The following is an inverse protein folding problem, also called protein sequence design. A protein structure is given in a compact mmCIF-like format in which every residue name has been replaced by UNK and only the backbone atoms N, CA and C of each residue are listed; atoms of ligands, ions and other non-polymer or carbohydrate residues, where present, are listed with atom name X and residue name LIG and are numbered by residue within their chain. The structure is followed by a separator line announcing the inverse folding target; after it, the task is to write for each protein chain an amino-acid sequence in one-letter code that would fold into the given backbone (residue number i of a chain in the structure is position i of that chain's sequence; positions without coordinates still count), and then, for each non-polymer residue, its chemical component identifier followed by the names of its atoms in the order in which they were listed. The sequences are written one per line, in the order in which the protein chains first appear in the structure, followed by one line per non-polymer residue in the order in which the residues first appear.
data_IF_712944193214
#
_entry.id   IF_712944193214
#
_cell.length_a   1.000
_cell.length_b   1.000
_cell.length_c   1.000
_cell.angle_alpha   90.00
_cell.angle_beta   90.00
_cell.angle_gamma   90.00
#
_symmetry.space_group_name_H-M   'P 1'
#
loop_
_entity.id
_entity.type
_entity.pdbx_description
1 polymer ?
#
# COMPACT_ATOMS: atom_id res chain seq x y z
N UNK A 1 -36.65 -63.61 -39.20
CA UNK A 1 -35.61 -62.31 -39.22
C UNK A 1 -36.10 -61.91 -37.83
N UNK A 2 -35.25 -62.28 -36.71
CA UNK A 2 -35.57 -61.69 -35.26
C UNK A 2 -35.14 -60.55 -35.00
N UNK A 3 -36.03 -59.65 -34.46
CA UNK A 3 -35.83 -58.29 -33.77
C UNK A 3 -35.55 -58.39 -32.54
N UNK A 4 -34.24 -58.23 -32.06
CA UNK A 4 -34.22 -58.28 -30.79
C UNK A 4 -34.04 -56.88 -30.05
N UNK A 5 -34.76 -56.82 -28.80
CA UNK A 5 -35.17 -55.29 -28.09
C UNK A 5 -34.08 -55.16 -27.23
N UNK A 6 -32.98 -54.14 -27.72
CA UNK A 6 -32.27 -53.87 -26.64
C UNK A 6 -32.80 -52.88 -25.63
N UNK A 7 -32.68 -53.54 -24.20
CA UNK A 7 -32.34 -52.82 -23.18
C UNK A 7 -31.13 -51.82 -22.91
N UNK A 8 -31.65 -50.82 -22.67
CA UNK A 8 -30.55 -49.42 -22.66
C UNK A 8 -30.63 -49.37 -20.99
N UNK A 9 -29.39 -49.84 -20.29
CA UNK A 9 -29.56 -50.33 -19.11
C UNK A 9 -28.52 -48.44 -18.86
N UNK A 10 -29.57 -47.18 -18.35
CA UNK A 10 -29.11 -46.13 -17.94
C UNK A 10 -28.31 -46.38 -16.49
N UNK A 11 -27.04 -45.98 -16.39
CA UNK A 11 -25.75 -45.86 -15.25
C UNK A 11 -26.53 -44.81 -14.77
N UNK A 12 -27.34 -44.55 -14.09
CA UNK A 12 -27.18 -43.37 -12.58
C UNK A 12 -26.16 -43.46 -12.19
N UNK A 13 -24.53 -42.20 -12.56
CA UNK A 13 -23.71 -41.89 -12.06
C UNK A 13 -23.70 -41.46 -10.69
N UNK A 14 -23.91 -42.32 -9.55
CA UNK A 14 -24.17 -42.00 -8.37
C UNK A 14 -22.87 -41.23 -7.87
N UNK A 15 -23.61 -39.33 -7.52
CA UNK A 15 -22.79 -38.20 -7.37
C UNK A 15 -22.25 -38.63 -5.69
N UNK A 16 -21.33 -39.28 -5.29
CA UNK A 16 -21.25 -39.35 -3.92
C UNK A 16 -21.72 -37.76 -3.63
N UNK A 17 -22.21 -37.05 -2.91
CA UNK A 17 -22.33 -35.88 -2.33
C UNK A 17 -21.88 -36.19 -1.02
N UNK A 18 -20.72 -35.30 -0.69
CA UNK A 18 -19.89 -35.29 0.38
C UNK A 18 -20.71 -34.51 1.22
N UNK A 19 -21.10 -34.60 2.93
CA UNK A 19 -21.87 -33.56 3.11
C UNK A 19 -21.64 -32.25 3.20
N UNK A 20 -21.95 -30.86 2.28
CA UNK A 20 -21.84 -30.25 2.68
C UNK A 20 -22.02 -29.36 3.99
N UNK A 21 -20.69 -28.81 4.51
CA UNK A 21 -20.81 -27.62 5.20
C UNK A 21 -20.79 -26.48 5.44
N UNK A 22 -22.26 -25.68 6.08
CA UNK A 22 -21.99 -24.31 6.18
C UNK A 22 -20.78 -23.92 7.09
N UNK A 23 -20.00 -24.13 7.00
CA UNK A 23 -18.60 -23.40 7.66
C UNK A 23 -17.76 -23.55 6.73
N UNK A 24 -16.68 -22.10 6.89
CA UNK A 24 -15.30 -21.38 6.20
C UNK A 24 -14.39 -21.36 7.71
N UNK A 25 -13.19 -21.33 6.68
CA UNK A 25 -12.43 -20.70 7.67
C UNK A 25 -11.90 -19.43 7.07
N UNK A 26 -12.02 -18.34 8.48
CA UNK A 26 -12.34 -16.85 8.12
C UNK A 26 -11.40 -15.76 8.68
N UNK A 27 -10.51 -16.57 9.15
CA UNK A 27 -8.97 -15.44 9.52
C UNK A 27 -7.50 -16.84 9.92
N UNK A 28 -6.48 -16.66 9.28
CA UNK A 28 -5.21 -16.99 9.42
C UNK A 28 -4.42 -15.97 10.25
N UNK A 29 -3.39 -16.31 11.32
CA UNK A 29 -2.20 -15.85 11.63
C UNK A 29 -1.31 -16.93 11.31
N UNK A 30 -0.59 -16.24 10.45
CA UNK A 30 0.69 -17.65 10.34
C UNK A 30 1.99 -17.12 10.17
N UNK A 31 2.22 -15.38 10.42
CA UNK A 31 3.36 -14.80 10.87
C UNK A 31 2.78 -13.70 11.70
N UNK A 32 2.54 -13.55 12.76
CA UNK A 32 2.65 -12.25 14.07
C UNK A 32 4.15 -11.08 13.85
N UNK A 33 3.22 -10.64 13.97
CA UNK A 33 4.43 -9.21 14.74
C UNK A 33 5.04 -9.78 15.96
N UNK A 34 6.31 -9.41 15.96
CA UNK A 34 6.59 -9.96 17.18
C UNK A 34 6.15 -9.66 18.65
N UNK A 35 5.98 -8.10 18.62
CA UNK A 35 5.27 -7.54 19.45
C UNK A 35 3.65 -8.09 19.95
N UNK A 36 3.15 -8.69 19.35
CA UNK A 36 1.97 -9.06 19.52
C UNK A 36 1.83 -10.63 18.92
N UNK A 37 2.74 -11.65 19.46
CA UNK A 37 3.40 -12.70 18.94
C UNK A 37 2.40 -14.04 19.78
N UNK A 38 1.43 -13.85 19.54
CA UNK A 38 0.50 -15.14 19.82
C UNK A 38 0.38 -16.52 19.33
N UNK A 39 1.45 -16.46 18.59
CA UNK A 39 1.36 -17.90 17.58
C UNK A 39 0.68 -17.70 16.39
N UNK A 40 0.94 -19.24 15.98
CA UNK A 40 -0.14 -19.48 14.72
C UNK A 40 -1.33 -19.48 15.32
N UNK A 41 -2.70 -19.81 14.27
CA UNK A 41 -3.86 -19.72 14.51
C UNK A 41 -4.46 -19.80 13.23
N UNK A 42 -5.60 -20.22 13.71
CA UNK A 42 -7.10 -20.44 12.52
C UNK A 42 -8.29 -20.38 13.10
N UNK A 43 -9.30 -19.55 12.62
CA UNK A 43 -10.65 -19.44 12.95
C UNK A 43 -11.28 -20.13 12.00
N UNK A 44 -12.29 -20.90 12.50
CA UNK A 44 -13.63 -21.17 12.01
C UNK A 44 -14.81 -20.88 12.01
N UNK A 45 -15.94 -20.39 11.46
CA UNK A 45 -16.95 -19.85 11.36
C UNK A 45 -17.99 -20.69 10.87
N UNK A 46 -18.88 -21.19 11.68
CA UNK A 46 -21.04 -21.23 11.66
C UNK A 46 -21.32 -20.70 10.68
N UNK A 47 -21.48 -20.34 9.43
CA UNK A 47 -22.03 -19.55 8.55
C UNK A 47 -23.63 -20.04 8.73
N UNK A 48 -23.97 -21.22 8.85
CA UNK A 48 -24.90 -22.19 9.06
C UNK A 48 -26.06 -21.84 9.70
N UNK A 49 -27.12 -22.41 9.89
CA UNK A 49 -28.37 -22.46 10.23
C UNK A 49 -28.79 -23.64 11.39
N UNK A 50 -27.20 -24.62 11.33
CA UNK A 50 -27.81 -25.75 12.24
C UNK A 50 -26.17 -25.74 12.73
N UNK A 51 -26.14 -26.61 14.27
CA UNK A 51 -24.90 -26.68 15.19
C UNK A 51 -24.54 -28.04 13.71
N UNK A 52 -23.07 -27.97 14.09
CA UNK A 52 -21.50 -28.53 13.33
C UNK A 52 -20.99 -29.07 14.76
N UNK A 53 -20.93 -30.37 14.62
CA UNK A 53 -20.37 -31.04 15.90
C UNK A 53 -18.69 -31.84 15.08
N UNK A 54 -17.78 -31.00 15.18
CA UNK A 54 -15.97 -30.99 14.86
C UNK A 54 -15.80 -31.98 15.31
N UNK A 55 -16.05 -32.47 16.80
CA UNK A 55 -15.23 -33.67 17.23
C UNK A 55 -14.64 -34.46 16.84
N UNK A 56 -13.18 -34.83 16.88
CA UNK A 56 -12.69 -36.42 16.23
C UNK A 56 -11.83 -35.18 14.58
N UNK A 57 -12.64 -34.29 13.87
CA UNK A 57 -11.89 -33.63 13.10
C UNK A 57 -10.73 -33.09 12.89
N UNK A 58 -9.86 -33.66 11.90
CA UNK A 58 -8.19 -33.59 12.03
C UNK A 58 -8.11 -31.98 10.86
N UNK A 59 -7.28 -30.74 11.93
CA UNK A 59 -6.76 -29.93 11.12
C UNK A 59 -5.41 -30.37 10.85
N UNK A 60 -4.80 -30.13 9.65
CA UNK A 60 -3.50 -30.46 9.14
C UNK A 60 -2.97 -28.87 8.21
N UNK A 61 -1.45 -28.49 8.23
CA UNK A 61 -1.03 -28.07 7.35
C UNK A 61 -0.86 -28.37 6.48
N UNK A 62 0.12 -28.29 5.37
CA UNK A 62 0.90 -28.68 3.95
C UNK A 62 1.52 -29.87 4.12
N UNK A 63 2.26 -30.04 5.18
CA UNK A 63 2.94 -31.51 5.74
C UNK A 63 1.88 -31.97 6.54
N UNK A 64 2.02 -34.14 5.75
CA UNK A 64 0.96 -34.73 6.16
C UNK A 64 0.88 -35.33 7.77
N UNK A 65 2.04 -34.99 7.85
CA UNK A 65 2.72 -35.48 9.30
C UNK A 65 2.00 -34.39 10.34
N UNK A 66 1.45 -33.22 9.85
CA UNK A 66 1.11 -32.49 11.06
C UNK A 66 -0.59 -32.14 11.13
N UNK A 67 -1.03 -33.14 12.27
CA UNK A 67 -2.13 -33.25 12.50
C UNK A 67 -2.66 -32.41 14.12
N UNK A 68 -3.43 -32.29 14.33
CA UNK A 68 -4.31 -31.49 15.46
C UNK A 68 -5.95 -32.59 14.94
N UNK A 69 -6.03 -33.34 16.15
CA UNK A 69 -7.54 -33.87 16.96
C UNK A 69 -8.29 -32.97 17.42
N UNK A 70 -9.28 -32.81 16.79
CA UNK A 70 -10.21 -31.34 17.50
C UNK A 70 -10.98 -32.02 18.73
N UNK A 71 -10.91 -31.79 19.82
CA UNK A 71 -11.25 -32.51 21.00
C UNK A 71 -12.83 -32.55 21.40
N UNK A 72 -13.47 -34.03 21.80
CA UNK A 72 -14.57 -34.17 21.89
C UNK A 72 -14.94 -33.15 22.82
N UNK A 73 -16.50 -33.22 21.91
CA UNK A 73 -17.25 -32.18 22.41
C UNK A 73 -17.31 -31.11 22.04
N UNK A 74 -16.81 -30.77 20.81
CA UNK A 74 -16.54 -28.99 20.34
C UNK A 74 -17.58 -29.36 19.75
N UNK A 75 -18.65 -28.56 19.75
CA UNK A 75 -19.80 -28.07 18.54
C UNK A 75 -20.26 -26.75 18.35
N UNK A 76 -19.73 -26.12 16.90
CA UNK A 76 -20.07 -25.04 16.69
C UNK A 76 -21.59 -24.73 16.67
N UNK A 77 -22.20 -24.01 17.06
CA UNK A 77 -23.73 -23.31 17.10
C UNK A 77 -23.79 -22.44 15.78
N UNK A 78 -25.26 -22.40 15.28
CA UNK A 78 -24.87 -21.74 14.24
C UNK A 78 -24.47 -19.78 15.00
N UNK A 79 -24.05 -19.54 13.93
CA UNK A 79 -23.22 -18.23 14.11
C UNK A 79 -21.89 -18.24 14.68
N UNK A 80 -21.33 -19.17 15.42
CA UNK A 80 -20.59 -19.12 16.68
C UNK A 80 -19.29 -19.48 15.28
N UNK A 81 -17.86 -18.48 16.09
CA UNK A 81 -17.04 -18.60 15.95
C UNK A 81 -15.65 -19.49 16.72
N UNK A 82 -14.68 -20.25 15.95
CA UNK A 82 -13.77 -20.75 17.27
C UNK A 82 -12.26 -20.62 16.68
N UNK A 83 -11.54 -20.27 17.11
CA UNK A 83 -10.03 -20.12 17.15
C UNK A 83 -9.88 -21.46 17.20
N UNK A 84 -8.81 -22.20 17.08
CA UNK A 84 -7.71 -22.87 16.75
C UNK A 84 -6.51 -22.51 17.36
N UNK A 85 -5.63 -22.82 17.86
CA UNK A 85 -4.27 -22.02 18.33
C UNK A 85 -3.12 -22.91 18.33
N UNK A 86 -2.00 -22.75 18.41
CA UNK A 86 -0.64 -22.94 18.05
C UNK A 86 -0.53 -23.61 19.99
N UNK A 87 -0.65 -22.92 20.34
CA UNK A 87 -0.15 -23.21 21.79
C UNK A 87 -1.64 -22.24 22.76
N UNK A 88 -2.35 -22.41 23.57
CA UNK A 88 -3.62 -21.47 24.12
C UNK A 88 -2.93 -20.72 25.44
N UNK A 89 -1.77 -21.35 25.50
CA UNK A 89 -1.37 -20.24 27.10
C UNK A 89 -0.47 -18.92 26.09
N UNK A 90 -0.10 -19.21 24.82
CA UNK A 90 0.44 -18.27 24.60
C UNK A 90 -0.57 -17.19 23.79
N UNK A 91 -1.39 -17.67 22.90
CA UNK A 91 -2.36 -16.93 21.99
C UNK A 91 -3.26 -16.33 23.49
N UNK A 92 -3.15 -16.54 24.61
CA UNK A 92 -4.22 -15.80 25.29
C UNK A 92 -2.98 -14.84 26.54
N UNK A 93 -1.74 -14.80 26.17
CA UNK A 93 -1.33 -13.65 26.76
C UNK A 93 -1.27 -12.16 25.51
N UNK A 94 -1.66 -12.42 24.38
CA UNK A 94 -1.86 -11.53 23.39
C UNK A 94 -3.72 -10.95 23.77
N UNK A 95 -4.27 -12.31 23.56
CA UNK A 95 -5.30 -12.34 23.39
C UNK A 95 -6.49 -12.84 24.87
N UNK A 96 -5.81 -12.03 25.84
CA UNK A 96 -6.73 -12.56 27.44
C UNK A 96 -8.48 -12.39 27.26
N UNK A 97 -9.11 -12.13 26.67
CA UNK A 97 -10.45 -11.88 26.39
C UNK A 97 -11.08 -13.00 25.40
N UNK A 98 -10.40 -13.41 24.67
CA UNK A 98 -11.26 -14.57 24.14
C UNK A 98 -11.60 -15.81 24.49
N UNK A 99 -12.85 -16.30 24.62
CA UNK A 99 -12.95 -17.33 25.45
C UNK A 99 -13.66 -18.42 24.42
N UNK A 100 -13.44 -18.64 22.88
CA UNK A 100 -13.66 -19.22 22.55
C UNK A 100 -12.32 -19.60 21.21
N UNK A 101 -11.64 -20.30 22.53
CA UNK A 101 -10.43 -20.92 21.41
C UNK A 101 -10.39 -22.41 22.01
N UNK A 102 -9.51 -23.33 21.20
CA UNK A 102 -9.05 -24.88 21.48
C UNK A 102 -7.76 -24.63 20.54
N UNK A 103 -6.76 -25.74 21.02
CA UNK A 103 -5.74 -25.99 20.48
C UNK A 103 -4.47 -26.78 21.16
N UNK A 104 -3.40 -26.02 21.28
CA UNK A 104 -2.06 -26.50 21.49
C UNK A 104 -1.78 -27.76 19.98
N UNK A 105 -2.29 -27.58 18.88
CA UNK A 105 -1.84 -27.29 17.56
C UNK A 105 -0.42 -28.17 17.38
N UNK A 106 0.42 -29.04 17.89
CA UNK A 106 1.76 -28.67 18.14
C UNK A 106 2.87 -28.76 16.84
N UNK A 107 2.14 -28.01 15.62
CA UNK A 107 2.84 -27.81 14.53
C UNK A 107 2.53 -26.29 14.05
N UNK A 108 3.66 -25.71 13.43
CA UNK A 108 3.57 -24.58 12.79
C UNK A 108 2.73 -23.92 11.31
N UNK A 109 2.28 -23.15 11.14
CA UNK A 109 1.92 -22.55 9.68
C UNK A 109 3.46 -22.54 8.74
N UNK A 110 3.62 -22.08 7.56
CA UNK A 110 4.75 -21.86 7.49
C UNK A 110 4.57 -20.16 6.77
N UNK A 111 5.14 -19.70 7.06
CA UNK A 111 5.78 -18.20 6.58
C UNK A 111 5.75 -17.52 5.65
N UNK A 112 6.72 -18.68 4.88
CA UNK A 112 6.40 -18.26 3.32
C UNK A 112 4.93 -18.46 2.11
N UNK A 113 4.04 -18.87 3.20
CA UNK A 113 2.49 -19.68 2.69
C UNK A 113 2.64 -21.31 2.70
N UNK A 114 1.61 -21.44 2.51
CA UNK A 114 1.39 -23.10 3.46
C UNK A 114 -0.10 -23.60 3.05
N UNK A 115 -0.51 -24.50 3.32
CA UNK A 115 -2.41 -24.68 3.52
C UNK A 115 -3.09 -25.03 4.80
N UNK A 116 -4.10 -24.85 4.69
CA UNK A 116 -4.88 -25.07 5.89
C UNK A 116 -5.98 -26.19 5.91
N UNK A 117 -6.09 -27.24 6.40
CA UNK A 117 -6.72 -27.99 5.70
C UNK A 117 -7.73 -28.56 6.82
N UNK A 118 -8.77 -29.20 6.37
CA UNK A 118 -9.62 -29.32 7.50
C UNK A 118 -10.96 -31.10 6.64
N UNK A 119 -10.50 -31.86 8.25
CA UNK A 119 -10.50 -33.50 7.44
C UNK A 119 -12.00 -33.70 8.36
N UNK A 120 -12.93 -33.74 8.17
CA UNK A 120 -14.09 -34.85 9.30
C UNK A 120 -13.17 -35.82 10.10
N UNK A 121 -14.12 -36.44 10.72
CA UNK A 121 -14.08 -37.61 11.42
C UNK A 121 -13.64 -39.16 10.93
N UNK A 122 -14.70 -39.04 9.59
CA UNK A 122 -14.08 -39.91 8.76
C UNK A 122 -13.39 -40.44 7.70
N UNK A 123 -12.38 -38.78 7.83
CA UNK A 123 -10.94 -38.65 6.97
C UNK A 123 -11.16 -38.15 5.35
N UNK A 124 -12.63 -37.43 5.35
CA UNK A 124 -13.06 -37.21 3.91
C UNK A 124 -12.77 -35.71 4.11
N UNK A 125 -12.11 -34.75 3.39
CA UNK A 125 -11.72 -33.52 3.63
C UNK A 125 -12.89 -32.55 3.53
N UNK A 126 -12.99 -31.38 4.33
CA UNK A 126 -14.52 -30.86 4.60
C UNK A 126 -13.85 -28.92 3.76
N UNK A 127 -12.46 -28.67 4.53
CA UNK A 127 -12.17 -27.24 4.19
C UNK A 127 -10.53 -27.65 3.70
N UNK A 128 -9.97 -26.78 2.48
CA UNK A 128 -8.63 -27.06 2.21
C UNK A 128 -8.34 -25.62 1.36
N UNK A 129 -7.91 -24.86 1.82
CA UNK A 129 -7.28 -23.64 1.25
C UNK A 129 -5.76 -23.58 1.66
N UNK A 130 -5.39 -22.63 0.69
CA UNK A 130 -3.41 -22.15 0.80
C UNK A 130 -3.65 -20.99 0.90
N UNK A 131 -2.50 -20.38 1.47
CA UNK A 131 -2.40 -18.66 1.99
C UNK A 131 -0.81 -18.47 1.44
N UNK A 132 -0.43 -17.28 1.45
CA UNK A 132 1.15 -16.81 0.68
C UNK A 132 1.35 -15.52 1.82
N UNK A 133 2.66 -15.40 1.14
CA UNK A 133 3.19 -14.33 1.53
C UNK A 133 3.32 -13.15 0.64
N UNK A 134 3.05 -13.45 -0.36
CA UNK A 134 3.43 -12.36 -1.78
C UNK A 134 2.12 -12.45 -2.99
N UNK A 135 2.13 -10.81 -3.23
CA UNK A 135 1.12 -11.12 -4.34
C UNK A 135 0.63 -11.98 -5.26
N UNK A 136 -0.83 -12.51 -5.42
CA UNK A 136 -2.22 -11.39 -4.52
C UNK A 136 -2.11 -12.01 -3.23
N UNK A 137 -1.53 -12.65 -2.39
CA UNK A 137 -1.97 -12.67 -1.31
C UNK A 137 -1.69 -11.35 -0.20
N UNK A 138 -2.23 -10.52 0.60
CA UNK A 138 -1.88 -9.65 1.34
C UNK A 138 -0.19 -9.48 1.78
N UNK A 139 -0.03 -9.04 1.60
CA UNK A 139 1.47 -8.75 2.24
C UNK A 139 1.45 -8.48 3.99
N UNK A 140 0.86 -7.76 3.85
CA UNK A 140 0.63 -7.13 5.39
C UNK A 140 0.17 -7.94 6.57
N UNK A 141 0.03 -9.43 5.86
CA UNK A 141 -0.43 -10.51 7.10
C UNK A 141 1.23 -11.09 7.31
N UNK A 142 2.02 -11.00 6.75
CA UNK A 142 3.44 -11.49 6.92
C UNK A 142 4.13 -11.29 7.39
N UNK A 143 4.06 -11.01 8.95
CA UNK A 143 4.86 -10.38 9.99
C UNK A 143 4.49 -8.86 10.34
N UNK A 144 3.94 -8.12 9.63
CA UNK A 144 3.63 -6.72 10.24
C UNK A 144 2.41 -6.34 10.77
N UNK A 145 1.94 -7.41 11.96
CA UNK A 145 0.93 -7.71 12.55
C UNK A 145 -0.84 -7.73 12.31
N UNK A 146 -0.93 -7.87 11.01
CA UNK A 146 -2.15 -8.02 10.70
C UNK A 146 -2.53 -9.65 10.17
N UNK A 147 -3.26 -10.17 10.29
CA UNK A 147 -3.76 -11.61 10.41
C UNK A 147 -4.42 -11.57 8.51
N UNK A 148 -4.04 -12.61 8.00
CA UNK A 148 -5.47 -12.93 6.52
C UNK A 148 -6.72 -12.72 7.15
N UNK A 149 -7.94 -12.21 6.61
CA UNK A 149 -9.38 -12.25 6.80
C UNK A 149 -10.01 -12.16 5.45
N UNK A 150 -10.80 -13.35 5.68
CA UNK A 150 -11.67 -13.64 4.53
C UNK A 150 -12.67 -12.31 4.27
N UNK A 151 -12.86 -11.75 3.15
CA UNK A 151 -13.93 -10.66 2.90
C UNK A 151 -15.54 -11.25 2.37
N UNK A 152 -15.72 -12.54 1.75
CA UNK A 152 -16.95 -13.19 1.81
C UNK A 152 -16.98 -14.77 1.83
N UNK A 153 -17.28 -15.08 3.18
CA UNK A 153 -16.94 -16.44 3.57
C UNK A 153 -17.90 -17.69 2.73
N UNK A 154 -18.44 -17.10 2.03
CA UNK A 154 -19.46 -17.86 1.01
C UNK A 154 -18.69 -18.07 -0.56
N UNK A 155 -18.02 -17.35 -0.79
CA UNK A 155 -17.00 -17.20 -1.83
C UNK A 155 -16.59 -18.74 -2.25
N UNK A 156 -15.60 -18.31 -2.76
CA UNK A 156 -13.89 -19.63 -3.07
C UNK A 156 -13.01 -18.93 -2.12
N UNK A 157 -12.58 -20.15 -1.00
CA UNK A 157 -11.71 -19.35 -0.03
C UNK A 157 -10.74 -19.46 -0.85
N UNK A 158 -10.00 -20.06 -2.07
CA UNK A 158 -8.29 -20.15 -2.80
C UNK A 158 -8.69 -19.27 -3.74
N UNK A 159 -9.28 -18.08 -3.50
CA UNK A 159 -9.18 -16.94 -4.28
C UNK A 159 -8.46 -15.97 -3.65
N UNK A 160 -7.43 -16.03 -3.97
CA UNK A 160 -6.48 -14.26 -3.02
C UNK A 160 -7.47 -13.43 -3.38
N UNK A 161 -7.67 -12.64 -4.29
CA UNK A 161 -8.64 -11.58 -4.11
C UNK A 161 -9.91 -11.68 -2.83
N UNK A 162 -10.41 -12.97 -2.36
CA UNK A 162 -11.59 -12.87 -1.39
C UNK A 162 -10.41 -12.72 0.16
N UNK A 163 -9.17 -12.27 0.31
CA UNK A 163 -8.55 -12.27 1.12
C UNK A 163 -7.60 -10.81 1.19
N UNK A 164 -7.74 -10.19 2.77
CA UNK A 164 -7.16 -8.84 2.92
C UNK A 164 -6.44 -8.98 4.46
N UNK A 165 -5.45 -8.24 4.86
CA UNK A 165 -4.77 -7.67 5.69
C UNK A 165 -5.78 -7.21 6.65
N UNK A 166 -6.04 -7.84 7.77
CA UNK A 166 -7.35 -7.32 8.79
C UNK A 166 -6.90 -6.28 9.43
N UNK A 167 -7.15 -5.77 11.04
CA UNK A 167 -6.24 -4.99 11.93
C UNK A 167 -5.15 -5.94 12.05
N UNK A 168 -4.44 -4.53 13.21
CA UNK A 168 -3.74 -4.83 14.08
C UNK A 168 -4.04 -5.79 15.13
N UNK A 169 -2.89 -7.36 15.06
CA UNK A 169 -3.64 -8.34 15.70
C UNK A 169 -4.83 -9.27 15.58
N UNK A 170 -5.23 -8.99 14.42
CA UNK A 170 -6.87 -9.64 13.93
C UNK A 170 -8.03 -9.51 14.65
N UNK A 171 -8.85 -10.20 14.03
CA UNK A 171 -10.17 -10.20 14.99
C UNK A 171 -10.51 -11.45 15.65
N UNK A 172 -9.75 -12.20 16.28
CA UNK A 172 -9.64 -13.10 16.62
C UNK A 172 -10.75 -13.79 17.61
N UNK A 173 -12.30 -14.89 16.89
CA UNK A 173 -13.14 -15.33 17.83
C UNK A 173 -14.25 -14.79 17.60
N UNK A 174 -14.26 -13.38 16.67
CA UNK A 174 -15.64 -12.47 16.22
C UNK A 174 -15.54 -12.81 15.38
N UNK A 175 -16.53 -11.89 14.77
CA UNK A 175 -16.59 -11.40 13.12
C UNK A 175 -16.04 -10.06 12.52
N UNK A 176 -15.52 -9.87 11.65
CA UNK A 176 -14.14 -8.62 11.53
C UNK A 176 -15.18 -7.50 11.78
N UNK A 177 -14.24 -6.46 11.68
CA UNK A 177 -15.07 -5.17 12.21
C UNK A 177 -13.70 -3.82 12.06
N UNK A 178 -14.19 -3.22 11.28
CA UNK A 178 -13.09 -2.17 11.16
C UNK A 178 -12.07 -1.74 12.34
N UNK A 179 -11.12 -1.00 11.50
CA UNK A 179 -9.83 -0.71 12.26
C UNK A 179 -10.11 0.89 12.97
N UNK A 180 -9.73 0.08 14.49
CA UNK A 180 -10.09 1.91 15.25
C UNK A 180 -8.62 2.40 15.66
N UNK A 181 -7.84 2.40 14.93
CA UNK A 181 -6.89 3.25 15.03
C UNK A 181 -6.66 4.72 15.96
N UNK A 182 -5.84 4.67 17.04
CA UNK A 182 -5.73 6.02 17.62
C UNK A 182 -4.90 6.52 16.80
N UNK A 183 -3.83 6.95 16.45
CA UNK A 183 -2.73 7.28 15.65
C UNK A 183 -2.50 6.25 14.34
N UNK A 184 -3.09 7.04 12.85
CA UNK A 184 -2.92 6.22 11.71
C UNK A 184 -2.51 6.91 10.69
N UNK A 185 -1.52 6.58 9.62
CA UNK A 185 -1.18 6.96 8.35
C UNK A 185 -2.16 8.15 7.70
N UNK A 186 -2.40 9.24 7.26
CA UNK A 186 -3.12 9.75 6.69
C UNK A 186 -2.76 9.97 5.39
N UNK A 187 -1.00 10.17 5.04
CA UNK A 187 -0.55 10.65 3.85
C UNK A 187 1.35 10.02 3.81
N UNK A 188 1.39 9.22 2.71
CA UNK A 188 2.84 8.89 2.57
C UNK A 188 3.55 9.39 0.97
N UNK A 189 4.27 9.73 0.83
CA UNK A 189 5.22 10.08 -0.19
C UNK A 189 6.47 9.37 -0.25
N UNK A 190 6.58 7.95 -0.98
CA UNK A 190 7.45 7.32 -0.93
C UNK A 190 8.20 7.67 -2.43
N UNK A 191 7.38 8.73 -3.50
CA UNK A 191 8.67 8.35 -4.55
C UNK A 191 8.22 9.52 -5.17
N UNK A 192 8.86 10.64 -4.86
CA UNK A 192 8.92 11.95 -5.18
C UNK A 192 9.24 12.62 -6.75
N UNK A 193 8.51 13.02 -7.42
CA UNK A 193 9.14 13.86 -8.93
C UNK A 193 9.90 14.03 -8.64
N UNK A 194 10.96 13.80 -10.27
CA UNK A 194 12.09 14.55 -9.78
C UNK A 194 12.42 16.30 -9.88
N UNK A 195 11.55 17.22 -10.11
CA UNK A 195 11.96 18.18 -9.80
C UNK A 195 10.99 18.99 -8.64
N UNK A 196 10.63 18.16 -8.04
CA UNK A 196 9.92 18.67 -6.89
C UNK A 196 10.51 17.40 -5.77
N UNK A 197 11.60 17.26 -5.39
CA UNK A 197 11.75 16.29 -4.80
C UNK A 197 12.12 16.42 -3.10
N UNK A 198 11.33 16.48 -2.98
CA UNK A 198 10.90 16.43 -1.30
C UNK A 198 11.71 15.25 -0.12
N UNK A 199 12.28 14.46 -0.72
CA UNK A 199 12.44 13.01 -0.10
C UNK A 199 11.46 12.70 0.12
N UNK A 200 11.36 11.13 1.08
CA UNK A 200 10.35 10.57 1.44
C UNK A 200 9.60 11.01 2.71
N UNK A 201 8.10 11.20 2.99
CA UNK A 201 8.15 11.41 4.07
C UNK A 201 6.62 10.77 4.38
N UNK A 202 6.17 10.62 5.14
CA UNK A 202 4.61 9.80 5.89
C UNK A 202 4.04 11.02 6.78
N UNK A 203 2.93 11.05 6.87
CA UNK A 203 2.23 11.73 7.74
C UNK A 203 1.21 10.87 8.57
N UNK A 204 1.23 10.97 10.00
CA UNK A 204 0.65 10.41 10.88
C UNK A 204 -0.99 11.52 11.59
N UNK A 205 -1.71 10.91 11.86
CA UNK A 205 -3.32 11.83 12.18
C UNK A 205 -3.57 11.12 13.35
N UNK A 206 -3.53 11.94 14.29
CA UNK A 206 -4.39 11.57 15.80
C UNK A 206 -5.88 11.20 15.41
N UNK A 207 -6.40 10.27 15.17
CA UNK A 207 -7.94 9.66 14.41
C UNK A 207 -8.96 9.84 15.99
N UNK A 208 -8.17 9.52 17.21
CA UNK A 208 -9.01 9.81 18.34
C UNK A 208 -9.92 11.12 18.66
N UNK A 209 -10.31 10.76 20.04
CA UNK A 209 -10.67 11.76 20.80
C UNK A 209 -10.32 12.56 22.01
N UNK A 210 -8.93 12.61 22.03
CA UNK A 210 -8.55 13.25 23.13
C UNK A 210 -6.95 13.36 22.51
N UNK A 211 -6.00 14.15 23.21
CA UNK A 211 -4.54 14.58 22.96
C UNK A 211 -3.54 12.90 23.36
N UNK A 212 -2.54 12.50 22.56
CA UNK A 212 -2.36 11.32 22.81
C UNK A 212 -0.33 12.05 22.91
N UNK A 213 0.27 11.42 24.11
CA UNK A 213 1.74 11.64 23.84
C UNK A 213 1.94 10.36 23.39
N UNK A 214 2.70 10.65 22.19
CA UNK A 214 3.30 9.38 21.28
C UNK A 214 5.14 9.70 21.51
N UNK A 215 5.69 10.41 22.84
CA UNK A 215 7.01 10.44 22.68
C UNK A 215 7.75 9.38 22.61
N UNK A 216 8.82 8.89 22.56
CA UNK A 216 9.48 7.89 22.21
C UNK A 216 8.47 6.83 21.88
N UNK A 217 7.66 6.78 20.98
CA UNK A 217 7.04 6.18 19.88
C UNK A 217 8.44 5.70 19.02
N UNK A 218 8.04 4.28 18.52
CA UNK A 218 9.13 4.28 17.38
C UNK A 218 8.24 4.01 15.85
N UNK A 219 8.95 4.63 14.50
CA UNK A 219 8.26 4.26 13.14
C UNK A 219 9.62 3.17 12.57
N UNK A 220 8.99 2.49 11.60
CA UNK A 220 9.77 1.50 11.02
C UNK A 220 9.27 0.96 9.51
N UNK A 221 10.09 0.57 9.03
CA UNK A 221 9.60 0.22 7.68
C UNK A 221 9.53 -1.10 7.56
N UNK A 222 9.72 -1.68 6.35
CA UNK A 222 9.52 -3.26 6.06
C UNK A 222 10.53 -3.83 7.02
N UNK A 223 11.59 -3.29 7.54
CA UNK A 223 12.69 -3.83 7.86
C UNK A 223 13.23 -3.04 9.53
N UNK A 224 13.34 -4.61 10.65
CA UNK A 224 13.20 -4.22 12.18
C UNK A 224 13.82 -3.51 12.83
N UNK A 225 15.42 -3.53 11.94
CA UNK A 225 16.24 -2.70 12.24
C UNK A 225 16.48 -1.05 11.73
N UNK A 226 15.34 -0.50 11.26
CA UNK A 226 15.10 0.69 10.56
C UNK A 226 14.11 1.25 11.77
N UNK A 227 14.74 1.90 12.67
CA UNK A 227 13.92 2.22 13.29
C UNK A 227 14.08 4.05 13.80
N UNK A 228 13.02 4.57 13.54
CA UNK A 228 13.33 6.13 14.01
C UNK A 228 12.26 6.20 15.51
N UNK A 229 12.52 7.00 16.54
CA UNK A 229 12.06 7.56 17.58
C UNK A 229 11.50 8.89 17.92
N UNK A 230 10.16 9.00 17.84
CA UNK A 230 9.31 10.23 18.00
C UNK A 230 9.69 10.93 19.07
N UNK A 231 10.57 12.35 18.55
CA UNK A 231 11.19 13.32 19.76
C UNK A 231 10.26 13.08 21.26
N UNK A 232 11.16 12.93 22.25
CA UNK A 232 9.75 13.18 23.20
C UNK A 232 9.07 14.68 23.86
N UNK A 233 8.69 14.76 24.15
CA UNK A 233 7.34 15.85 24.30
C UNK A 233 6.27 16.07 23.33
N UNK A 234 6.38 15.14 22.27
CA UNK A 234 5.49 15.17 21.27
C UNK A 234 4.56 14.24 21.34
N UNK A 235 3.07 15.74 21.63
CA UNK A 235 1.44 15.38 21.90
C UNK A 235 1.11 15.72 20.52
N UNK A 236 0.17 14.82 20.07
CA UNK A 236 -0.75 15.01 19.07
C UNK A 236 -1.83 14.97 19.35
N UNK A 237 -2.43 15.86 19.45
CA UNK A 237 -3.70 16.49 19.66
C UNK A 237 -5.20 15.91 18.38
N UNK A 238 -6.18 15.46 19.08
CA UNK A 238 -7.08 15.07 18.69
C UNK A 238 -7.43 16.09 16.72
N UNK A 239 -7.75 15.06 15.88
CA UNK A 239 -7.20 15.54 14.57
C UNK A 239 -5.85 15.93 14.12
N UNK A 240 -5.11 15.94 14.76
CA UNK A 240 -4.04 17.05 14.65
C UNK A 240 -3.39 15.55 13.59
N UNK A 241 -2.25 16.68 12.31
CA UNK A 241 -1.37 15.62 11.64
C UNK A 241 0.32 16.18 11.99
N UNK A 242 0.72 15.19 11.96
CA UNK A 242 2.08 15.65 11.94
C UNK A 242 2.84 14.53 10.89
N UNK A 243 3.97 15.19 10.05
CA UNK A 243 5.08 14.92 8.85
C UNK A 243 5.81 14.39 9.82
N UNK A 244 6.90 13.25 9.11
CA UNK A 244 7.92 12.69 9.80
C UNK A 244 8.44 12.08 8.40
N UNK A 245 9.69 13.32 7.88
CA UNK A 245 10.75 13.23 6.96
C UNK A 245 11.62 13.02 6.71
N UNK A 246 12.44 12.12 6.10
CA UNK A 246 13.60 11.48 5.73
C UNK A 246 14.63 12.59 5.92
N UNK A 247 14.39 13.97 4.94
CA UNK A 247 15.13 14.89 5.35
C UNK A 247 14.64 16.34 5.44
N UNK A 248 14.77 16.81 6.60
CA UNK A 248 14.33 18.15 7.24
C UNK A 248 14.67 19.60 6.44
N UNK A 249 16.02 19.51 5.92
CA UNK A 249 16.26 20.60 5.18
C UNK A 249 15.61 20.03 3.65
N UNK A 250 15.95 19.31 3.37
CA UNK A 250 15.02 19.04 1.86
C UNK A 250 13.78 19.05 1.97
N UNK A 251 12.91 18.22 3.16
CA UNK A 251 11.78 18.90 2.82
C UNK A 251 11.27 20.23 2.66
N UNK A 252 11.81 20.94 3.31
CA UNK A 252 11.50 22.02 3.99
C UNK A 252 11.95 23.24 2.53
N UNK A 253 12.69 22.42 1.41
CA UNK A 253 12.81 23.32 0.66
C UNK A 253 11.89 23.66 -0.54
N UNK A 254 10.80 22.38 -0.62
CA UNK A 254 9.62 22.13 -1.21
C UNK A 254 7.99 22.92 -0.04
N UNK A 255 8.23 22.43 1.16
CA UNK A 255 7.39 22.62 1.65
C UNK A 255 7.63 23.91 3.08
N UNK A 256 7.48 24.63 2.46
CA UNK A 256 8.63 25.93 4.00
C UNK A 256 7.31 26.13 5.07
N UNK A 257 6.13 26.34 4.79
CA UNK A 257 5.17 26.53 5.48
C UNK A 257 5.05 25.76 6.70
N UNK A 258 4.93 24.18 6.77
CA UNK A 258 4.74 22.95 7.25
C UNK A 258 5.89 23.31 8.21
N UNK A 259 5.13 23.52 9.23
CA UNK A 259 5.72 23.63 10.82
C UNK A 259 5.69 21.99 12.29
N UNK A 260 4.42 21.37 11.23
CA UNK A 260 4.59 20.08 12.03
C UNK A 260 5.03 19.25 11.82
N UNK A 261 6.42 19.21 11.97
CA UNK A 261 7.55 18.37 11.12
C UNK A 261 8.73 17.82 11.94
N UNK A 262 8.65 16.69 12.01
CA UNK A 262 9.69 16.04 12.77
C UNK A 262 10.36 15.06 11.77
N UNK A 263 11.66 14.98 12.11
CA UNK A 263 13.15 13.76 11.16
C UNK A 263 13.91 14.20 11.81
N UNK A 264 15.64 13.48 11.10
CA UNK A 264 15.25 12.64 9.86
C UNK A 264 14.74 11.34 10.24
N UNK A 265 14.03 10.84 9.45
CA UNK A 265 13.87 9.61 10.01
C UNK A 265 14.97 8.26 9.83
N UNK A 266 16.29 8.90 8.73
CA UNK A 266 17.56 7.71 8.65
C UNK A 266 17.32 6.48 7.98
N UNK A 267 16.30 6.58 7.32
CA UNK A 267 15.92 5.62 6.02
C UNK A 267 14.76 6.01 5.71
N UNK A 268 14.75 5.42 4.42
CA UNK A 268 13.27 5.81 3.25
C UNK A 268 12.69 4.70 2.99
N UNK A 269 11.65 5.01 1.86
CA UNK A 269 10.29 4.07 1.89
C UNK A 269 10.36 3.56 0.38
N UNK A 270 10.49 2.06 0.02
CA UNK A 270 10.72 1.72 -1.03
C UNK A 270 9.68 2.39 -2.11
N UNK A 271 10.23 3.08 -3.10
CA UNK A 271 9.44 2.68 -4.16
C UNK A 271 8.99 1.65 -5.33
N UNK A 272 8.72 0.18 -4.48
CA UNK A 272 8.66 -1.06 -4.96
C UNK A 272 7.49 -1.37 -4.25
N UNK A 273 6.99 -0.78 -3.14
CA UNK A 273 6.53 -1.16 -2.00
C UNK A 273 7.24 -1.28 -1.39
N UNK A 274 6.30 -0.75 0.47
CA UNK A 274 7.26 -1.08 1.88
C UNK A 274 6.19 -1.47 2.77
N UNK A 275 6.22 -1.16 3.76
CA UNK A 275 5.42 -1.55 5.34
C UNK A 275 6.10 0.06 6.10
N UNK A 276 5.36 0.33 6.72
CA UNK A 276 5.30 1.41 8.01
C UNK A 276 4.28 0.96 8.86
N UNK A 277 4.89 0.94 9.59
CA UNK A 277 4.61 0.37 11.64
C UNK A 277 4.93 1.38 12.08
N UNK A 278 4.31 1.52 13.37
CA UNK A 278 3.89 2.46 14.46
C UNK A 278 3.84 1.57 15.70
N UNK A 279 5.24 1.42 16.27
CA UNK A 279 5.05 0.75 17.65
C UNK A 279 4.59 2.05 18.92
N UNK A 280 4.26 1.71 19.91
CA UNK A 280 4.20 2.70 21.10
C UNK A 280 5.45 2.51 22.17
N UNK A 281 5.35 3.36 23.10
CA UNK A 281 6.74 3.83 23.90
C UNK A 281 7.26 2.41 24.78
N UNK A 282 6.07 0.98 24.86
CA UNK A 282 6.41 -0.21 25.05
C UNK A 282 7.08 -1.09 24.25
N UNK A 283 7.36 -0.58 23.11
CA UNK A 283 7.18 -1.45 21.83
C UNK A 283 6.41 -2.57 21.38
N UNK A 284 5.14 -1.53 21.23
CA UNK A 284 3.63 -2.34 21.25
C UNK A 284 3.38 -1.99 20.01
N UNK A 285 3.06 -2.88 18.79
CA UNK A 285 2.49 -2.16 17.36
C UNK A 285 0.94 -1.88 17.79
N UNK A 286 1.02 -0.36 17.29
CA UNK A 286 -0.45 -0.01 17.14
C UNK A 286 -1.41 0.17 16.17
N UNK A 287 -0.18 0.71 15.20
CA UNK A 287 -0.65 0.49 13.61
C UNK A 287 0.64 -0.34 12.89
N UNK A 288 -0.03 -0.91 11.26
CA UNK A 288 0.77 -1.51 10.48
C UNK A 288 -0.15 -1.10 9.40
N UNK A 289 0.54 -0.76 8.40
CA UNK A 289 0.46 -0.74 6.61
C UNK A 289 1.34 -1.53 5.88
N UNK A 290 0.94 -2.35 4.73
CA UNK A 290 1.40 -2.44 3.97
C UNK A 290 1.57 -2.01 2.41
N UNK A 291 2.24 -0.96 1.85
CA UNK A 291 1.50 -0.65 0.37
C UNK A 291 2.07 -0.67 -0.37
N UNK A 292 1.99 -0.57 -2.00
CA UNK A 292 2.16 -1.04 -2.84
C UNK A 292 2.29 0.01 -3.99
N UNK A 293 3.60 0.09 -5.04
CA UNK A 293 3.36 1.02 -6.39
C UNK A 293 3.12 0.59 -7.41
N UNK A 294 2.13 -0.29 -7.46
CA UNK A 294 1.49 -0.89 -8.62
C UNK A 294 0.29 -0.57 -8.50
N UNK A 295 -1.27 -0.77 -9.31
CA UNK A 295 -2.56 -1.58 -9.26
C UNK A 295 -2.93 -2.86 -8.82
N UNK A 296 -3.79 -2.32 -7.86
CA UNK A 296 -5.04 -1.70 -7.30
C UNK A 296 -4.39 -0.40 -6.29
N UNK A 297 -2.98 -0.25 -6.04
CA UNK A 297 -2.82 0.77 -5.61
C UNK A 297 -2.32 1.76 -6.44
N UNK A 298 -2.84 3.36 -5.80
CA UNK A 298 -3.05 4.43 -6.80
C UNK A 298 -1.40 4.93 -7.39
N UNK A 299 -0.92 4.52 -8.63
CA UNK A 299 0.27 4.49 -9.21
C UNK A 299 0.67 5.69 -9.71
N UNK A 300 -0.33 6.74 -9.00
CA UNK A 300 0.20 8.26 -9.40
C UNK A 300 0.92 8.56 -8.19
N UNK A 301 0.99 7.49 -7.06
CA UNK A 301 2.39 8.35 -6.15
C UNK A 301 3.68 7.50 -6.16
N UNK A 302 3.89 6.86 -7.53
CA UNK A 302 5.18 6.80 -8.05
C UNK A 302 5.61 7.30 -8.73
N UNK A 303 6.32 8.81 -7.97
CA UNK A 303 7.00 9.33 -8.67
C UNK A 303 6.62 10.20 -10.24
N UNK A 304 5.30 10.34 -10.48
CA UNK A 304 4.52 11.38 -10.92
C UNK A 304 3.75 12.34 -10.59
N UNK A 305 4.40 12.87 -8.99
CA UNK A 305 3.81 13.75 -7.97
C UNK A 305 2.56 14.12 -7.38
N UNK A 306 2.19 12.78 -7.16
CA UNK A 306 1.15 12.79 -6.18
C UNK A 306 1.91 12.06 -4.88
N UNK A 307 1.36 12.02 -4.00
CA UNK A 307 1.15 11.09 -2.55
C UNK A 307 0.02 10.15 -2.52
N UNK A 308 -0.07 9.22 -1.86
CA UNK A 308 -0.86 8.07 -1.11
C UNK A 308 -1.60 8.89 0.01
N UNK A 309 -2.78 9.24 -0.22
CA UNK A 309 -3.68 9.68 1.08
C UNK A 309 -4.79 8.85 1.26
N UNK A 310 -4.97 8.76 2.54
CA UNK A 310 -5.86 7.68 2.93
C UNK A 310 -7.20 8.55 2.75
N UNK A 311 -8.24 7.66 2.43
CA UNK A 311 -9.39 8.41 2.05
C UNK A 311 -10.62 7.60 3.73
N UNK A 312 -10.41 6.30 3.66
CA UNK A 312 -11.09 5.77 5.20
C UNK A 312 -10.42 5.68 6.53
N UNK A 313 -10.79 6.73 7.33
CA UNK A 313 -10.10 6.49 8.18
C UNK A 313 -10.88 6.01 9.01
N UNK A 314 -12.24 5.20 8.76
CA UNK A 314 -12.94 4.62 10.12
C UNK A 314 -12.81 2.70 8.89
N UNK A 315 -11.93 2.39 8.13
CA UNK A 315 -11.80 1.14 7.12
C UNK A 315 -10.80 0.39 7.74
N UNK A 316 -10.34 -0.56 6.98
CA UNK A 316 -9.24 -0.97 7.25
C UNK A 316 -8.29 -0.24 6.02
N UNK A 317 -6.92 -0.38 6.76
CA UNK A 317 -6.32 0.88 5.91
C UNK A 317 -5.37 0.14 4.84
N UNK A 318 -5.27 -1.58 5.43
CA UNK A 318 -4.19 -2.92 4.41
C UNK A 318 -5.25 -3.01 3.09
N UNK A 319 -5.84 -2.08 2.82
CA UNK A 319 -6.70 -2.62 1.42
C UNK A 319 -6.26 -1.46 0.49
N UNK A 320 -6.48 -1.73 -1.13
CA UNK A 320 -5.84 -0.55 -1.75
C UNK A 320 -7.10 0.19 -2.10
N UNK A 321 -8.41 0.28 -2.01
CA UNK A 321 -9.59 1.28 -1.63
C UNK A 321 -9.71 2.08 -0.95
N UNK A 322 -8.53 1.60 -0.08
CA UNK A 322 -8.72 2.78 1.38
C UNK A 322 -7.81 4.29 1.18
N UNK A 323 -7.17 3.67 0.19
CA UNK A 323 -5.95 5.04 -0.06
C UNK A 323 -6.57 5.54 -2.00
N UNK A 324 -5.70 6.90 -2.17
CA UNK A 324 -6.33 7.57 -3.22
C UNK A 324 -4.83 8.30 -3.88
N UNK A 325 -4.62 8.63 -4.92
CA UNK A 325 -3.90 9.57 -5.36
C UNK A 325 -4.72 10.96 -4.86
N UNK A 326 -3.89 11.84 -3.97
CA UNK A 326 -3.95 12.77 -3.79
C UNK A 326 -4.21 14.30 -4.89
N UNK A 327 -3.82 14.91 -4.39
CA UNK A 327 -4.11 16.53 -5.02
C UNK A 327 -2.10 16.22 -5.48
N UNK A 328 -1.75 16.94 -6.64
CA UNK A 328 -0.29 17.56 -6.77
C UNK A 328 0.33 17.72 -5.47
N UNK A 329 1.77 17.00 -5.16
CA UNK A 329 2.09 17.40 -4.00
C UNK A 329 1.49 17.23 -2.74
N UNK A 330 0.39 16.89 -2.89
CA UNK A 330 0.12 16.08 -1.76
C UNK A 330 -0.92 16.92 -0.78
N UNK A 331 -1.15 17.09 0.77
CA UNK A 331 -1.86 17.75 1.66
C UNK A 331 -1.14 17.99 2.89
N UNK A 332 0.15 17.53 3.20
CA UNK A 332 1.09 17.53 3.89
C UNK A 332 0.46 18.71 4.97
N UNK A 333 0.60 18.17 6.08
CA UNK A 333 0.35 19.15 7.65
C UNK A 333 -1.35 19.32 7.80
N UNK A 334 -1.96 18.55 6.84
CA UNK A 334 -3.39 18.87 6.93
C UNK A 334 -4.26 17.35 5.85
N UNK A 335 -5.48 17.56 6.22
CA UNK A 335 -6.67 16.79 5.91
C UNK A 335 -6.44 17.06 4.65
N UNK A 336 -6.87 15.79 3.79
CA UNK A 336 -7.27 15.18 2.19
C UNK A 336 -8.07 16.34 1.66
N UNK A 337 -7.20 16.94 0.65
CA UNK A 337 -8.09 18.34 -0.02
C UNK A 337 -8.63 17.78 -1.64
N UNK A 338 -10.00 17.25 -1.24
CA UNK A 338 -10.79 17.23 -2.57
C UNK A 338 -12.09 17.78 -2.47
N UNK A 339 -11.90 18.00 -3.83
CA UNK A 339 -11.09 18.53 -5.15
C UNK A 339 -10.24 19.25 -4.91
N UNK A 340 -9.25 19.08 -5.75
CA UNK A 340 -8.09 19.70 -5.87
C UNK A 340 -8.27 21.16 -5.68
N UNK A 341 -7.64 22.33 -5.35
CA UNK A 341 -7.83 23.58 -4.89
C UNK A 341 -6.95 23.77 -6.59
N UNK A 342 -8.17 24.45 -7.62
CA UNK A 342 -7.31 25.26 -8.88
C UNK A 342 -6.52 25.57 -8.33
N UNK A 343 -5.03 24.99 -8.80
CA UNK A 343 -3.57 25.82 -8.84
C UNK A 343 -4.08 26.85 -10.02
N UNK A 344 -3.73 28.21 -9.56
CA UNK A 344 -3.07 29.14 -10.37
C UNK A 344 -1.73 28.88 -10.46
N UNK A 345 -0.90 27.36 -10.70
CA UNK A 345 0.01 27.60 -11.71
C UNK A 345 0.38 28.51 -11.96
N UNK A 346 0.59 30.34 -11.97
CA UNK A 346 1.33 30.97 -12.52
C UNK A 346 2.45 29.65 -13.17
N UNK A 347 1.75 29.30 -14.17
CA UNK A 347 3.11 28.57 -15.12
C UNK A 347 3.84 30.08 -15.57
N UNK A 348 4.60 30.55 -15.29
CA UNK A 348 5.74 31.59 -16.18
C UNK A 348 5.56 31.16 -17.38
N UNK A 349 4.79 31.59 -17.98
CA UNK A 349 4.46 31.60 -18.84
C UNK A 349 5.93 31.71 -19.71
N UNK A 350 6.06 31.17 -20.64
CA UNK A 350 8.18 31.39 -21.07
C UNK A 350 7.59 32.50 -21.94
N UNK A 351 8.40 34.12 -21.66
CA UNK A 351 7.73 34.54 -22.46
C UNK A 351 7.81 34.62 -24.01
N UNK A 352 8.51 33.60 -24.54
CA UNK A 352 8.04 32.86 -26.00
C UNK A 352 8.06 31.76 -26.17
N UNK A 353 7.52 31.76 -27.57
CA UNK A 353 7.04 30.05 -27.56
C UNK A 353 7.55 29.68 -28.88
N UNK A 354 8.23 28.09 -28.95
CA UNK A 354 8.64 27.57 -29.97
C UNK A 354 7.84 26.94 -30.99
N UNK A 355 7.99 27.01 -32.46
CA UNK A 355 7.33 25.91 -33.34
C UNK A 355 7.86 26.43 -34.80
N UNK A 356 7.85 24.92 -35.48
CA UNK A 356 7.63 23.61 -35.30
C UNK A 356 8.48 22.93 -34.56
N UNK A 357 8.16 22.74 -33.43
CA UNK A 357 9.10 21.99 -32.74
C UNK A 357 8.71 19.93 -32.42
N UNK A 358 9.81 19.16 -32.71
CA UNK A 358 10.62 19.36 -33.64
C UNK A 358 10.67 20.48 -34.85
N UNK A 359 11.77 20.64 -35.62
CA UNK A 359 12.00 21.47 -36.84
C UNK A 359 12.96 21.23 -37.79
N UNK A 360 12.54 20.90 -39.10
CA UNK A 360 13.45 20.59 -40.40
C UNK A 360 14.06 21.79 -40.73
N UNK A 361 13.39 23.34 -41.46
CA UNK A 361 14.23 23.86 -42.10
C UNK A 361 13.99 25.45 -41.28
N UNK A 362 13.04 25.42 -40.26
CA UNK A 362 13.11 26.84 -39.49
C UNK A 362 12.19 26.33 -38.20
N UNK A 363 12.99 26.95 -36.86
CA UNK A 363 12.22 27.06 -35.63
C UNK A 363 11.68 28.67 -35.92
N UNK A 364 10.26 28.50 -35.46
CA UNK A 364 9.97 30.23 -35.05
C UNK A 364 9.40 30.17 -33.80
N UNK A 365 10.46 31.83 -33.14
CA UNK A 365 10.07 31.47 -32.19
C UNK A 365 9.36 33.11 -31.88
N UNK A 366 8.42 33.32 -31.00
CA UNK A 366 7.45 34.24 -30.47
C UNK A 366 7.05 34.56 -29.48
N UNK A 367 7.14 36.23 -29.27
CA UNK A 367 6.61 36.07 -27.93
C UNK A 367 5.67 37.86 -28.48
N UNK A 368 4.66 37.45 -27.18
CA UNK A 368 3.64 38.44 -27.06
C UNK A 368 4.07 39.95 -26.41
N UNK A 369 4.97 39.38 -25.33
CA UNK A 369 5.66 40.68 -24.63
C UNK A 369 7.00 41.39 -24.68
N UNK A 370 7.61 41.77 -25.37
CA UNK A 370 8.94 41.89 -25.42
C UNK A 370 9.80 42.66 -24.67
N UNK A 371 10.31 42.25 -24.11
CA UNK A 371 11.50 41.86 -22.79
C UNK A 371 12.56 42.27 -24.06
N UNK A 372 13.15 43.45 -24.00
CA UNK A 372 14.42 43.57 -24.55
C UNK A 372 15.94 42.66 -23.83
N UNK A 373 16.34 41.65 -24.88
CA UNK A 373 17.26 41.06 -24.12
C UNK A 373 18.15 40.12 -25.14
N UNK A 374 18.83 39.69 -24.82
CA UNK A 374 19.82 38.37 -25.55
C UNK A 374 19.05 37.23 -26.02
N UNK A 375 19.27 36.52 -26.93
CA UNK A 375 18.55 35.25 -26.87
C UNK A 375 19.44 34.81 -27.55
N UNK A 376 20.04 33.39 -26.56
CA UNK A 376 21.62 32.35 -27.03
C UNK A 376 20.36 30.59 -27.02
N UNK A 377 21.29 29.91 -28.68
CA UNK A 377 20.89 29.12 -28.45
C UNK A 377 22.24 27.83 -28.27
N UNK A 378 22.35 27.30 -27.37
CA UNK A 378 23.09 26.49 -27.05
C UNK A 378 23.21 24.30 -27.15
N UNK A 379 24.28 24.15 -27.61
CA UNK A 379 24.25 22.91 -27.93
C UNK A 379 23.84 22.25 -26.49
N UNK A 380 23.66 20.97 -25.95
CA UNK A 380 23.54 20.33 -24.85
C UNK A 380 24.94 20.13 -24.02
N UNK A 381 26.10 20.65 -24.57
CA UNK A 381 27.56 20.78 -23.58
C UNK A 381 27.24 22.22 -23.43
N UNK A 382 26.17 23.25 -23.84
CA UNK A 382 26.04 24.50 -23.01
C UNK A 382 27.42 25.09 -24.20
N UNK A 383 27.60 24.87 -25.12
CA UNK A 383 28.53 25.77 -26.10
C UNK A 383 27.44 26.75 -26.92
N UNK A 384 27.95 27.90 -27.12
CA UNK A 384 26.70 28.82 -27.74
C UNK A 384 27.19 28.54 -29.13
N UNK A 385 25.36 28.37 -29.79
CA UNK A 385 25.56 28.12 -31.46
C UNK A 385 25.26 28.88 -32.32
N UNK A 386 24.90 29.97 -31.48
CA UNK A 386 23.74 31.20 -32.72
C UNK A 386 23.06 32.00 -31.02
N UNK A 387 23.43 33.18 -31.53
CA UNK A 387 23.20 34.58 -30.27
C UNK A 387 22.85 35.54 -31.36
N UNK A 388 21.66 35.98 -31.16
CA UNK A 388 21.20 37.79 -31.23
C UNK A 388 20.20 38.88 -30.57
N UNK A 389 20.24 39.39 -30.52
CA UNK A 389 19.36 40.34 -29.69
C UNK A 389 18.23 40.13 -29.62
N UNK A 390 17.53 40.06 -28.82
CA UNK A 390 15.62 39.31 -28.90
C UNK A 390 14.76 40.86 -29.06
N UNK A 391 14.07 40.81 -30.25
CA UNK A 391 13.18 42.12 -30.09
C UNK A 391 11.88 41.33 -29.97
N UNK A 392 11.53 40.47 -29.41
CA UNK A 392 10.21 39.45 -30.03
C UNK A 392 9.93 38.47 -30.60
N UNK A 393 10.90 38.54 -32.01
CA UNK A 393 10.95 37.37 -32.65
C UNK A 393 11.98 36.42 -33.34
N UNK A 394 12.46 35.65 -33.23
CA UNK A 394 13.55 35.11 -34.12
C UNK A 394 13.11 33.40 -35.03
N UNK A 395 13.14 33.68 -36.67
CA UNK A 395 13.40 32.85 -37.29
C UNK A 395 14.57 31.99 -37.03
N UNK A 396 15.06 30.73 -36.61
CA UNK A 396 16.19 30.28 -36.31
C UNK A 396 16.00 28.96 -37.52
N UNK A 397 17.22 28.94 -38.72
CA UNK A 397 17.42 27.92 -39.93
C UNK A 397 18.30 26.60 -39.62
N UNK A 398 18.66 26.87 -38.27
CA UNK A 398 19.73 25.63 -38.15
C UNK A 398 20.93 25.86 -38.57
N UNK A 399 21.40 27.24 -38.48
CA UNK A 399 22.52 27.43 -38.72
C UNK A 399 23.23 28.29 -37.45
N UNK A 400 24.43 28.39 -37.69
CA UNK A 400 25.35 28.48 -36.33
C UNK A 400 25.87 30.40 -36.77
N UNK A 401 26.61 30.58 -35.91
CA UNK A 401 26.90 32.21 -36.14
C UNK A 401 27.68 32.58 -37.55
N UNK A 402 28.34 31.64 -37.99
CA UNK A 402 29.29 31.28 -39.02
C UNK A 402 27.78 30.77 -40.40
N UNK A 403 27.19 30.97 -40.40
CA UNK A 403 26.30 30.62 -41.34
C UNK A 403 25.99 28.73 -41.57
N UNK A 404 27.12 28.04 -40.70
CA UNK A 404 27.13 26.16 -41.08
C UNK A 404 25.60 25.58 -40.57
N UNK A 405 25.33 24.83 -41.24
CA UNK A 405 24.31 24.18 -40.58
C UNK A 405 24.74 23.46 -39.35
N UNK A 406 24.13 23.23 -38.06
CA UNK A 406 24.32 22.45 -37.27
C UNK A 406 23.45 21.18 -37.38
N UNK A 407 24.25 20.29 -36.49
CA UNK A 407 23.80 18.55 -36.14
C UNK A 407 22.49 18.71 -35.98
N UNK A 408 21.92 17.72 -36.24
CA UNK A 408 20.49 17.04 -35.81
C UNK A 408 20.52 17.09 -34.23
N UNK A 409 19.60 17.14 -33.58
CA UNK A 409 20.04 17.10 -32.08
C UNK A 409 19.18 17.39 -30.84
N UNK A 410 19.18 17.74 -30.12
CA UNK A 410 18.83 18.71 -28.52
C UNK A 410 19.29 20.14 -28.27
N UNK A 411 19.25 20.79 -28.17
CA UNK A 411 19.66 22.20 -28.51
C UNK A 411 18.64 23.17 -27.14
N UNK A 412 19.20 23.95 -26.26
CA UNK A 412 18.71 24.64 -25.31
C UNK A 412 18.42 26.33 -26.18
N UNK A 413 17.25 26.95 -26.02
CA UNK A 413 17.08 28.20 -26.32
C UNK A 413 17.05 28.75 -24.98
N UNK A 414 17.84 30.06 -25.04
CA UNK A 414 17.89 31.06 -23.49
C UNK A 414 17.61 32.03 -23.91
N UNK A 415 16.52 32.92 -23.46
CA UNK A 415 16.45 33.86 -23.56
C UNK A 415 17.16 34.86 -22.20
N UNK A 416 17.72 36.05 -22.16
CA UNK A 416 18.78 36.59 -21.00
C UNK A 416 18.41 38.09 -21.21
N UNK A 417 17.59 38.69 -20.22
CA UNK A 417 17.06 40.09 -20.12
C UNK A 417 18.02 40.52 -18.91
N UNK A 418 17.90 41.92 -18.70
CA UNK A 418 18.66 42.64 -17.37
C UNK A 418 17.80 42.61 -15.97
N UNK A 419 17.37 41.48 -15.59
CA UNK A 419 16.57 41.16 -14.59
C UNK A 419 16.01 39.44 -14.63
N UNK A 420 15.80 38.81 -15.55
CA UNK A 420 15.30 37.61 -16.08
C UNK A 420 15.82 36.64 -16.84
N UNK A 421 15.43 35.39 -16.46
CA UNK A 421 16.48 34.21 -17.52
C UNK A 421 15.29 33.17 -17.98
N UNK A 422 14.70 32.71 -18.99
CA UNK A 422 14.11 31.61 -19.15
C UNK A 422 15.02 30.81 -20.31
N UNK A 423 14.21 29.74 -20.38
CA UNK A 423 15.18 28.49 -21.21
C UNK A 423 13.92 27.31 -21.84
N UNK A 424 14.11 26.90 -22.72
CA UNK A 424 13.47 25.42 -23.42
C UNK A 424 14.09 24.88 -24.14
N UNK A 425 13.73 23.88 -24.02
CA UNK A 425 14.08 22.50 -25.06
C UNK A 425 13.87 22.58 -26.62
N UNK A 426 14.62 22.68 -27.68
CA UNK A 426 14.03 22.52 -28.89
C UNK A 426 14.96 21.36 -29.75
N UNK A 427 14.02 20.52 -30.38
CA UNK A 427 14.86 19.54 -31.38
C UNK A 427 14.92 19.59 -32.98
N UNK A 428 16.15 19.93 -33.45
CA UNK A 428 16.72 19.78 -35.13
C UNK A 428 16.31 18.42 -35.73
N UNK A 429 15.89 18.46 -36.45
CA UNK A 429 15.41 16.84 -37.66
C UNK A 429 16.47 17.04 -38.51
#
# INVERSE_FOLDING_TARGET
MKKGLLFAFMLAGLRLFGQSYDLAITEIMYNPDSSLNGQDWVELYNYGTTQIDISGWLLKSEDVLDEFEIPDGTILQPGEFKVIAQWEDTFHMVYPTVSNVIGDFEFGLDNGGGQVRLFNGGGAPVIQISYGDTLPWPKSADGYGMSLEVDDYTAELNDPSNWFGGCVGGSPGSEYSDCNYSVQLSEINYNSIFYHDSGDWIELVNSGIGAIDISDWSIRDSKDNNVFHIPAGTILEAGAHLVVCTDIFQYTTYYPAIDNLIGDLGFGFSGQGDAVRIYDNEGILQYGLYYHDDPPWADEADGNGFTLELLDFYGTPNVPGAWTAGCPYGSPGTAIILPCPAAVEDYELLPFTAGPNPFNTALYLRSETVHNGLITITDLQGRPVYSTPWNGSLVWNGQNGSGEEVASGLYLVRLQTDGEQWSMLVVKE
#
